data_IF_718343254669
#
_entry.id   IF_718343254669
#
_cell.length_a   1.000
_cell.length_b   1.000
_cell.length_c   1.000
_cell.angle_alpha   90.00
_cell.angle_beta   90.00
_cell.angle_gamma   90.00
#
_symmetry.space_group_name_H-M   'P 1'
#
loop_
_entity.id
_entity.type
_entity.pdbx_description
1 polymer ?
#
# COMPACT_ATOMS: atom_id res chain seq x y z
N UNK A 1 4.18 13.56 2.82
CA UNK A 1 3.38 13.19 1.56
C UNK A 1 3.91 12.28 0.87
N UNK A 2 5.28 12.79 0.40
CA UNK A 2 6.22 11.83 -0.66
C UNK A 2 6.27 10.27 -0.37
N UNK A 3 6.67 10.27 1.31
CA UNK A 3 6.71 8.79 1.39
C UNK A 3 6.11 7.65 1.17
N UNK A 4 3.94 8.68 1.93
CA UNK A 4 2.76 7.87 1.49
C UNK A 4 2.30 7.68 0.06
N UNK A 5 3.15 8.32 -0.71
CA UNK A 5 2.84 8.10 -2.07
C UNK A 5 3.71 6.78 -2.62
N UNK A 6 5.07 6.94 -1.99
CA UNK A 6 5.87 5.44 -2.24
C UNK A 6 5.42 3.81 -2.13
N UNK A 7 5.06 4.27 -0.33
CA UNK A 7 4.37 2.95 0.33
C UNK A 7 3.17 2.77 -0.38
N UNK A 8 2.51 3.25 -1.31
CA UNK A 8 0.88 3.61 -2.39
C UNK A 8 1.37 2.76 -3.40
N UNK A 9 2.91 2.96 -3.73
CA UNK A 9 3.25 2.12 -5.34
C UNK A 9 3.92 0.81 -5.24
N UNK A 10 4.61 0.27 -3.54
CA UNK A 10 5.27 -0.69 -2.87
C UNK A 10 3.83 -1.59 -3.00
N UNK A 11 2.21 -1.00 -2.32
CA UNK A 11 1.44 -2.07 -2.05
C UNK A 11 1.12 -2.19 -3.42
N UNK A 12 1.01 -1.31 -4.44
CA UNK A 12 0.39 -1.70 -5.91
C UNK A 12 1.42 -3.11 -6.31
N UNK A 13 2.64 -2.73 -6.31
CA UNK A 13 3.60 -4.05 -6.59
C UNK A 13 3.58 -5.07 -6.28
N UNK A 14 3.04 -5.41 -4.56
CA UNK A 14 3.42 -6.43 -4.25
C UNK A 14 1.95 -6.94 -4.07
N UNK A 15 0.96 -6.35 -4.57
CA UNK A 15 -1.06 -6.96 -4.91
C UNK A 15 -0.06 -7.44 -6.63
N UNK A 16 0.90 -7.27 -6.92
CA UNK A 16 0.87 -7.65 -8.51
C UNK A 16 1.95 -8.82 -8.57
N UNK A 17 2.52 -8.81 -7.19
CA UNK A 17 4.23 -9.79 -7.32
C UNK A 17 4.81 -9.44 -8.51
N UNK A 18 4.92 -8.08 -8.64
CA UNK A 18 6.07 -7.60 -9.82
C UNK A 18 7.35 -8.42 -10.11
N UNK A 19 7.86 -8.41 -8.28
CA UNK A 19 9.46 -9.07 -8.68
C UNK A 19 9.40 -10.00 -9.22
N UNK A 20 8.20 -11.32 -9.60
CA UNK A 20 8.27 -11.87 -10.50
C UNK A 20 8.17 -11.57 -11.55
N UNK A 21 7.48 -10.53 -11.89
CA UNK A 21 6.76 -10.43 -13.39
C UNK A 21 7.71 -9.26 -13.99
N UNK A 22 9.16 -8.76 -13.97
CA UNK A 22 8.88 -7.44 -14.65
C UNK A 22 8.54 -6.26 -15.40
N UNK A 23 7.88 -6.88 -16.51
CA UNK A 23 7.32 -6.21 -17.40
C UNK A 23 5.75 -5.96 -17.41
N UNK A 24 4.65 -5.45 -15.97
CA UNK A 24 3.25 -6.03 -16.40
C UNK A 24 2.71 -4.84 -17.20
N UNK A 25 1.62 -4.93 -17.65
CA UNK A 25 0.86 -4.14 -18.77
C UNK A 25 0.64 -2.96 -17.86
N UNK A 26 -0.24 -1.69 -18.75
CA UNK A 26 -0.91 -0.82 -17.77
C UNK A 26 -1.81 -1.67 -17.50
N UNK A 27 -2.80 -2.41 -18.22
CA UNK A 27 -4.38 -3.08 -17.85
C UNK A 27 -4.00 -3.53 -16.61
N UNK A 28 -2.90 -4.58 -16.38
CA UNK A 28 -2.49 -5.30 -14.95
C UNK A 28 -2.75 -4.05 -13.91
N UNK A 29 -1.36 -2.98 -14.28
CA UNK A 29 -1.16 -2.03 -12.80
C UNK A 29 -2.01 -1.42 -12.46
N UNK A 30 -3.08 -0.97 -13.08
CA UNK A 30 -4.78 -0.29 -13.45
C UNK A 30 -5.59 -1.51 -12.39
N UNK A 31 -5.81 -2.56 -12.77
CA UNK A 31 -6.32 -3.66 -11.98
C UNK A 31 -5.66 -3.32 -10.42
N UNK A 32 -4.93 -4.05 -10.30
CA UNK A 32 -4.42 -4.01 -9.26
C UNK A 32 -4.40 -2.44 -8.31
N UNK A 33 -4.31 -1.18 -8.90
CA UNK A 33 -5.26 -0.25 -8.20
C UNK A 33 -6.16 -0.30 -8.35
N UNK A 34 -6.95 -0.67 -8.48
CA UNK A 34 -8.76 -0.57 -8.26
C UNK A 34 -8.89 -1.83 -7.27
N UNK A 35 -8.21 -3.12 -7.23
CA UNK A 35 -8.30 -3.65 -6.48
C UNK A 35 -7.91 -3.49 -4.70
N UNK A 36 -6.53 -2.65 -4.66
CA UNK A 36 -6.34 -1.89 -2.95
C UNK A 36 -7.41 -0.85 -3.22
N UNK A 37 -7.53 -0.04 -4.10
CA UNK A 37 -8.76 1.27 -3.73
C UNK A 37 -9.80 0.34 -2.96
N UNK A 38 -10.37 -0.47 -3.62
CA UNK A 38 -11.50 -1.22 -3.36
C UNK A 38 -11.73 -2.06 -1.95
N UNK A 39 -10.27 -2.67 -1.67
CA UNK A 39 -9.87 -2.88 -0.07
C UNK A 39 -10.35 -1.74 1.12
N UNK A 40 -9.76 -0.61 0.21
CA UNK A 40 -9.21 0.00 1.39
C UNK A 40 -10.58 1.48 1.67
N UNK A 41 -11.14 1.30 0.46
CA UNK A 41 -12.51 1.33 0.71
C UNK A 41 -13.82 0.54 1.43
N UNK A 42 -13.73 -0.73 1.44
CA UNK A 42 -14.52 -1.55 1.86
C UNK A 42 -14.19 -1.43 3.54
N UNK A 43 -12.98 -1.32 3.90
CA UNK A 43 -12.68 -1.64 5.44
C UNK A 43 -11.80 -0.77 6.04
N UNK A 44 -11.98 0.37 5.36
CA UNK A 44 -11.44 1.88 6.14
C UNK A 44 -12.04 2.84 5.79
N UNK A 45 -13.01 2.68 4.64
CA UNK A 45 -13.92 4.16 4.16
C UNK A 45 -12.89 5.27 3.45
N UNK A 46 -11.93 4.43 3.05
CA UNK A 46 -10.69 5.74 2.84
C UNK A 46 -11.66 5.56 0.82
N UNK A 47 -11.94 6.51 0.30
CA UNK A 47 -12.12 6.73 -0.75
C UNK A 47 -10.54 6.90 -1.39
N UNK A 48 -10.49 6.65 -2.73
CA UNK A 48 -9.08 6.59 -4.14
C UNK A 48 -9.07 8.20 -4.08
N UNK A 49 -7.84 8.65 -4.32
CA UNK A 49 -7.32 10.10 -4.58
C UNK A 49 -6.64 9.64 -5.83
N UNK A 50 -6.63 10.77 -6.66
CA UNK A 50 -5.94 10.94 -7.97
C UNK A 50 -4.85 11.64 -7.44
N UNK A 51 -4.72 12.50 -6.36
CA UNK A 51 -3.42 12.98 -5.59
C UNK A 51 -3.44 12.90 -4.23
N UNK A 52 -2.04 12.39 -4.08
CA UNK A 52 -1.91 11.88 -2.27
C UNK A 52 -1.67 13.03 -2.00
N UNK A 53 -2.83 13.19 -0.88
CA UNK A 53 -2.56 14.75 0.00
C UNK A 53 -3.03 14.05 1.67
N UNK A 54 -2.55 15.22 2.66
CA UNK A 54 -2.02 14.79 3.60
C UNK A 54 -3.02 14.07 4.94
N UNK A 55 -4.22 14.05 4.32
CA UNK A 55 -5.16 13.34 5.08
C UNK A 55 -5.01 11.83 4.51
N UNK A 56 -4.97 11.79 3.42
CA UNK A 56 -5.35 10.33 2.78
C UNK A 56 -3.73 9.52 3.64
N UNK A 57 -2.44 10.39 3.05
CA UNK A 57 -1.62 9.94 3.75
C UNK A 57 -1.62 9.36 5.38
N UNK A 58 -2.01 10.37 6.51
CA UNK A 58 -1.78 10.26 7.56
C UNK A 58 -2.70 9.02 8.04
N UNK A 59 -4.06 8.77 7.13
CA UNK A 59 -4.37 7.76 7.09
C UNK A 59 -3.90 5.92 6.82
N UNK A 60 -3.34 6.40 5.78
CA UNK A 60 -2.76 4.94 5.14
C UNK A 60 -1.63 4.51 5.60
N UNK A 61 -0.69 5.48 6.34
CA UNK A 61 0.52 5.39 7.03
C UNK A 61 0.14 5.03 8.40
N UNK A 62 -0.78 4.01 8.41
CA UNK A 62 -0.46 2.99 9.71
C UNK A 62 -0.82 1.76 9.72
N UNK A 63 -0.20 0.99 11.01
CA UNK A 63 -0.44 -0.82 10.94
C UNK A 63 -1.80 -1.23 10.39
N UNK A 64 -2.69 -0.57 10.77
CA UNK A 64 -3.87 -1.61 10.61
C UNK A 64 -4.09 -1.12 8.98
N UNK A 65 -3.86 -0.47 8.16
CA UNK A 65 -4.35 0.15 6.51
C UNK A 65 -3.06 -0.87 5.87
N UNK A 66 -1.62 -0.98 6.54
CA UNK A 66 -0.93 -2.59 6.44
C UNK A 66 -1.27 -3.88 6.69
N UNK A 67 -2.08 -4.31 7.62
CA UNK A 67 -3.26 -5.15 7.68
C UNK A 67 -4.03 -5.67 6.79
N UNK A 68 -4.64 -4.68 6.30
CA UNK A 68 -5.85 -4.48 5.14
C UNK A 68 -5.29 -4.93 4.28
N UNK A 69 -3.81 -4.46 3.87
CA UNK A 69 -3.16 -4.52 2.45
C UNK A 69 -2.70 -5.91 2.18
N UNK A 70 -2.06 -6.22 3.60
CA UNK A 70 -1.65 -7.64 3.54
C UNK A 70 -2.73 -8.98 3.18
N UNK A 71 -4.03 -8.25 3.22
CA UNK A 71 -5.54 -9.57 2.74
C UNK A 71 -5.17 -10.17 1.42
N UNK A 72 -4.53 -8.91 0.80
CA UNK A 72 -4.21 -8.88 -0.71
C UNK A 72 -3.14 -9.44 -0.96
N UNK A 73 -2.38 -9.33 -0.69
CA UNK A 73 -0.53 -10.27 -0.53
C UNK A 73 -0.77 -11.85 -0.72
N UNK A 74 -0.44 -12.37 -1.72
CA UNK A 74 -0.49 -14.01 -1.85
C UNK A 74 0.49 -14.65 -0.66
N UNK A 75 1.64 -13.63 -0.92
CA UNK A 75 3.11 -14.38 0.05
C UNK A 75 2.85 -14.11 1.44
N UNK A 76 3.16 -14.92 2.32
CA UNK A 76 3.46 -14.32 3.76
C UNK A 76 4.89 -14.00 4.49
N UNK A 77 5.49 -14.31 3.43
CA UNK A 77 7.19 -13.76 3.37
C UNK A 77 6.76 -12.23 3.34
N UNK A 78 6.30 -11.80 2.07
CA UNK A 78 6.16 -10.44 1.65
C UNK A 78 5.39 -9.87 3.01
N UNK A 79 4.02 -9.95 3.31
CA UNK A 79 3.29 -9.66 3.84
C UNK A 79 4.04 -9.36 5.56
N UNK A 80 4.62 -10.10 6.08
CA UNK A 80 5.55 -9.96 7.12
C UNK A 80 6.91 -8.50 6.79
N UNK A 81 7.51 -9.01 5.12
CA UNK A 81 8.28 -7.52 5.17
C UNK A 81 7.76 -6.08 5.08
N UNK A 82 6.44 -6.02 4.62
CA UNK A 82 5.17 -5.00 4.22
C UNK A 82 5.20 -4.32 6.40
N UNK A 83 4.91 -5.83 7.27
CA UNK A 83 4.47 -5.02 8.09
C UNK A 83 5.71 -4.72 8.98
N UNK A 84 6.89 -5.04 8.88
CA UNK A 84 8.33 -4.49 9.27
C UNK A 84 8.46 -3.50 8.89
N UNK A 85 8.36 -3.14 7.35
CA UNK A 85 8.73 -1.67 6.81
C UNK A 85 7.64 -1.14 7.78
N UNK A 86 6.63 -0.97 7.42
CA UNK A 86 5.55 0.20 8.37
C UNK A 86 5.93 0.03 9.73
N UNK A 87 6.37 -0.52 10.56
CA UNK A 87 6.93 -0.41 11.80
C UNK A 87 8.38 0.28 11.89
N UNK A 88 8.81 0.34 11.20
CA UNK A 88 10.05 0.94 10.95
C UNK A 88 9.77 2.43 10.70
N UNK A 89 9.01 2.72 9.67
CA UNK A 89 8.42 3.50 9.71
C UNK A 89 7.70 4.80 10.22
N UNK A 90 6.77 3.88 11.35
CA UNK A 90 6.24 4.82 12.58
C UNK A 90 7.46 4.92 13.72
N UNK A 91 8.34 4.35 13.51
CA UNK A 91 9.36 4.58 14.59
C UNK A 91 10.00 5.55 14.06
N UNK A 92 9.99 5.62 13.09
CA UNK A 92 10.82 6.79 12.82
C UNK A 92 10.87 8.04 12.50
N UNK A 93 8.87 8.15 12.23
CA UNK A 93 8.01 8.96 12.00
C UNK A 93 7.86 10.46 13.19
N UNK A 94 8.16 9.80 14.73
CA UNK A 94 8.20 11.35 15.35
C UNK A 94 9.47 12.05 15.60
N UNK A 95 10.57 11.67 14.88
CA UNK A 95 11.92 12.52 14.58
C UNK A 95 11.91 13.46 13.84
N UNK A 96 10.75 13.72 13.00
CA UNK A 96 10.44 14.91 12.04
C UNK A 96 9.00 15.36 11.57
#
# INVERSE_FOLDING_TARGET
IGNASEFYKIFQDEIGEVYKKANPSREERRSWRAALDKQLRKKMKLKPVMRMNGNYARRLMTLEAVEVICELVPSEERKEALRELMRLYLQMKPVW
#
